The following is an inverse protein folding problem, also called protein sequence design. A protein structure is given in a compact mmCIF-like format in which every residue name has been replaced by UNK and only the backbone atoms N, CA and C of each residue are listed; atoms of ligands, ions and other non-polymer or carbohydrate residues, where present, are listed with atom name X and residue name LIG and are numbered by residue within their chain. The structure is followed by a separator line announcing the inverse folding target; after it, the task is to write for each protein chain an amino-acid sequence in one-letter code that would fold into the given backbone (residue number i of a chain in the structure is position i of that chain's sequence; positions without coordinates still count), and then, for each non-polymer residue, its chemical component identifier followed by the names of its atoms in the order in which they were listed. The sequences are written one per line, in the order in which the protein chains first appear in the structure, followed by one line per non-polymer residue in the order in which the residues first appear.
data_IF_802758837189
#
_entry.id   IF_802758837189
#
_cell.length_a   1.000
_cell.length_b   1.000
_cell.length_c   1.000
_cell.angle_alpha   90.00
_cell.angle_beta   90.00
_cell.angle_gamma   90.00
#
_symmetry.space_group_name_H-M   'P 1'
#
loop_
_entity.id
_entity.type
_entity.pdbx_description
1 polymer ?
#
# COMPACT_ATOMS: atom_id res chain seq x y z
N UNK A 1 3.46 -0.50 -25.15
CA UNK A 1 4.52 0.30 -24.37
C UNK A 1 5.78 -0.18 -23.52
N UNK A 2 6.55 0.54 -23.22
CA UNK A 2 7.77 0.32 -22.25
C UNK A 2 6.91 -0.53 -20.86
N UNK A 3 7.14 -1.34 -20.57
CA UNK A 3 6.83 -1.67 -18.57
C UNK A 3 8.44 -1.90 -18.46
N UNK A 4 8.81 -0.97 -16.87
CA UNK A 4 9.47 -0.91 -16.32
C UNK A 4 9.31 -1.38 -14.58
N UNK A 5 10.25 -2.28 -14.19
CA UNK A 5 10.00 -2.11 -12.53
C UNK A 5 10.26 -0.57 -11.82
N UNK A 6 9.42 0.24 -11.39
CA UNK A 6 9.53 1.42 -10.87
C UNK A 6 10.15 1.27 -9.80
N UNK A 7 9.65 0.33 -8.56
CA UNK A 7 10.09 -0.15 -7.04
C UNK A 7 9.75 -1.88 -6.93
N UNK A 8 10.80 -2.48 -6.14
CA UNK A 8 11.10 -3.42 -5.57
C UNK A 8 11.27 -3.26 -4.24
N UNK A 9 10.80 -4.46 -3.22
CA UNK A 9 10.76 -4.47 -2.07
C UNK A 9 9.95 -5.25 -1.71
N UNK A 10 10.01 -5.82 -0.10
CA UNK A 10 9.14 -6.65 0.79
C UNK A 10 8.15 -5.64 1.57
N UNK A 11 7.04 -5.91 2.15
CA UNK A 11 6.10 -5.83 2.44
C UNK A 11 5.74 -6.53 4.22
N UNK A 12 5.53 -5.96 4.89
CA UNK A 12 4.39 -6.26 6.09
C UNK A 12 3.23 -6.26 6.65
N UNK A 13 2.35 -7.10 6.33
CA UNK A 13 1.16 -7.00 6.59
C UNK A 13 1.12 -6.73 7.79
N UNK A 14 -0.24 -5.85 8.14
CA UNK A 14 -0.16 -5.08 9.60
C UNK A 14 -1.95 -5.58 10.07
N UNK A 15 -2.63 -5.32 9.23
CA UNK A 15 -4.19 -5.85 9.36
C UNK A 15 -4.94 -5.82 8.14
N UNK A 16 -5.53 -7.11 7.63
CA UNK A 16 -6.23 -7.47 6.59
C UNK A 16 -8.07 -7.49 6.97
N UNK A 17 -8.81 -6.27 6.49
CA UNK A 17 -9.97 -7.23 6.64
C UNK A 17 -10.58 -6.80 5.12
N UNK A 18 -12.43 -6.96 4.78
CA UNK A 18 -12.66 -6.85 3.85
C UNK A 18 -12.67 -5.37 2.95
N UNK A 19 -12.92 -4.39 3.98
CA UNK A 19 -12.77 -2.83 3.31
C UNK A 19 -11.71 -2.51 3.77
N UNK A 20 -10.67 -2.76 4.46
CA UNK A 20 -8.98 -2.06 4.68
C UNK A 20 -8.12 -2.98 4.56
N UNK A 21 -7.11 -2.36 4.19
CA UNK A 21 -5.27 -3.43 4.38
C UNK A 21 -4.66 -2.49 4.93
N UNK A 22 -4.03 -2.48 6.13
CA UNK A 22 -2.92 -1.74 6.84
C UNK A 22 -1.05 -2.49 6.02
N UNK A 23 -0.38 -2.25 5.95
CA UNK A 23 1.12 -2.49 5.31
C UNK A 23 1.84 -1.30 5.90
N UNK A 24 2.90 -2.12 6.33
CA UNK A 24 4.18 -1.40 5.93
C UNK A 24 5.13 -1.62 4.37
N UNK A 25 5.45 -0.81 3.73
CA UNK A 25 6.38 -0.80 2.66
C UNK A 25 7.56 -0.76 2.99
N UNK A 26 8.85 -2.25 2.27
CA UNK A 26 10.51 -2.03 2.53
C UNK A 26 10.58 -2.21 1.11
N UNK A 27 10.14 -1.26 0.43
CA UNK A 27 10.90 -0.56 -0.81
C UNK A 27 12.38 0.06 -0.70
N UNK A 28 12.71 0.28 -1.69
CA UNK A 28 14.12 1.17 -2.50
C UNK A 28 13.03 2.84 -2.41
N UNK A 29 12.02 2.84 -3.08
CA UNK A 29 11.40 4.32 -3.39
C UNK A 29 10.17 4.65 -2.61
N UNK A 30 9.29 3.25 -2.16
CA UNK A 30 8.44 3.84 -1.23
C UNK A 30 8.54 2.74 0.10
N UNK A 31 8.65 3.55 1.20
CA UNK A 31 8.46 3.03 2.68
C UNK A 31 7.66 3.71 3.41
N UNK A 32 7.65 2.71 4.56
CA UNK A 32 6.99 3.31 6.03
C UNK A 32 5.35 2.88 5.67
N UNK A 33 4.43 3.08 6.67
CA UNK A 33 3.23 2.86 6.96
C UNK A 33 1.91 3.18 5.61
N UNK A 34 1.35 2.27 4.85
CA UNK A 34 0.31 2.45 4.08
C UNK A 34 -1.04 1.80 4.32
N UNK A 35 -2.42 2.55 3.68
CA UNK A 35 -3.18 1.58 4.05
C UNK A 35 -4.37 1.90 2.23
N UNK A 36 -5.01 0.58 2.26
CA UNK A 36 -5.55 0.39 0.81
C UNK A 36 -7.24 0.53 1.75
N UNK A 37 -7.57 1.49 1.17
CA UNK A 37 -9.15 1.84 1.92
C UNK A 37 -10.31 1.55 0.67
N UNK A 38 -11.01 0.81 0.56
CA UNK A 38 -12.04 0.39 -0.05
C UNK A 38 -13.62 1.25 0.06
N UNK A 39 -13.40 1.47 -1.37
CA UNK A 39 -14.86 2.85 -1.71
C UNK A 39 -15.52 1.78 -1.99
N UNK A 40 -16.76 2.42 -2.63
CA UNK A 40 -17.93 1.77 -3.34
C UNK A 40 -17.26 0.80 -4.39
N UNK A 41 -17.57 -0.16 -4.49
CA UNK A 41 -17.24 -1.64 -5.88
C UNK A 41 -15.90 -1.64 -5.51
N UNK A 42 -15.05 -1.77 -6.42
CA UNK A 42 -13.78 -2.23 -6.92
C UNK A 42 -12.63 -0.83 -7.26
N UNK A 43 -13.34 0.04 -6.39
CA UNK A 43 -12.40 1.16 -6.09
C UNK A 43 -11.63 1.08 -4.80
N UNK A 44 -10.42 1.43 -4.86
CA UNK A 44 -9.60 1.16 -3.46
C UNK A 44 -8.46 2.97 -3.66
N UNK A 45 -8.66 3.30 -2.76
CA UNK A 45 -8.05 4.99 -2.22
C UNK A 45 -6.59 4.17 -0.97
N UNK A 46 -5.12 4.16 -2.06
CA UNK A 46 -4.27 4.14 -1.10
C UNK A 46 -3.45 5.39 -0.22
N UNK A 47 -3.16 5.49 0.08
CA UNK A 47 -2.78 6.61 1.05
C UNK A 47 -1.34 6.33 1.95
N UNK A 48 -0.46 7.09 2.26
CA UNK A 48 0.42 7.23 3.14
C UNK A 48 0.04 7.12 4.58
N UNK A 49 0.31 7.06 5.56
CA UNK A 49 0.05 7.25 6.83
C UNK A 49 1.22 8.01 6.92
N UNK A 50 0.66 8.97 7.50
CA UNK A 50 1.68 10.36 8.03
C UNK A 50 1.91 9.59 9.61
N UNK A 51 3.76 9.36 9.85
CA UNK A 51 4.13 9.31 11.25
C UNK A 51 2.96 9.52 12.23
N UNK A 52 3.59 8.84 13.58
CA UNK A 52 2.89 9.20 14.58
C UNK A 52 4.19 9.86 14.93
#
# INVERSE_FOLDING_TARGET
GTVEIWDKGTYTLESRSENEIKFTLKGKRLSGGYVLLRLRDRNWLLFKRRGQ
#
